data_IF_093510186616
#
_entry.id   IF_093510186616
#
_cell.length_a   1.000
_cell.length_b   1.000
_cell.length_c   1.000
_cell.angle_alpha   90.00
_cell.angle_beta   90.00
_cell.angle_gamma   90.00
#
_symmetry.space_group_name_H-M   'P 1'
#
loop_
_entity.id
_entity.type
_entity.pdbx_description
1 polymer ?
#
# COMPACT_ATOMS: atom_id res chain seq x y z
N UNK A 1 12.38 6.01 -29.61
CA UNK A 1 10.97 4.93 -29.62
C UNK A 1 11.40 5.63 -28.10
N UNK A 2 10.07 6.46 -27.01
CA UNK A 2 10.32 6.79 -25.91
C UNK A 2 9.05 5.20 -25.21
N UNK A 3 9.82 4.27 -24.89
CA UNK A 3 9.14 3.34 -23.72
C UNK A 3 8.63 3.93 -22.64
N UNK A 4 7.30 3.79 -23.15
CA UNK A 4 6.38 4.01 -21.70
C UNK A 4 5.27 3.09 -21.63
N UNK A 5 5.31 3.06 -19.91
CA UNK A 5 4.94 2.02 -19.11
C UNK A 5 3.37 2.04 -18.58
N UNK A 6 2.60 1.68 -18.10
CA UNK A 6 1.74 1.62 -17.38
C UNK A 6 1.70 1.67 -15.98
N UNK A 7 2.30 1.08 -15.79
CA UNK A 7 2.49 0.84 -14.26
C UNK A 7 3.83 0.22 -13.93
N UNK A 8 4.15 0.88 -12.22
CA UNK A 8 5.42 0.38 -12.04
C UNK A 8 4.87 -0.21 -10.70
N UNK A 9 5.62 -1.71 -9.88
CA UNK A 9 5.09 -1.80 -8.63
C UNK A 9 3.90 -2.04 -8.06
N UNK A 10 2.86 -2.20 -8.70
CA UNK A 10 1.22 -2.92 -8.88
C UNK A 10 1.28 -4.10 -8.49
N UNK A 11 1.23 -4.49 -7.45
CA UNK A 11 1.10 -5.58 -6.83
C UNK A 11 -0.09 -7.02 -6.90
N UNK A 12 0.00 -8.37 -7.14
CA UNK A 12 -1.24 -9.01 -7.35
C UNK A 12 -1.99 -9.08 -6.04
N UNK A 13 -1.63 -8.76 -4.82
CA UNK A 13 -2.14 -8.21 -3.13
C UNK A 13 -2.88 -7.15 -3.60
N UNK A 14 -2.33 -5.92 -4.10
CA UNK A 14 -3.00 -4.74 -3.93
C UNK A 14 -4.46 -5.04 -5.05
N UNK A 15 -4.39 -5.50 -6.00
CA UNK A 15 -5.41 -6.14 -7.06
C UNK A 15 -6.37 -6.85 -6.70
N UNK A 16 -5.68 -8.11 -5.81
CA UNK A 16 -6.73 -8.77 -5.07
C UNK A 16 -7.56 -8.09 -4.15
N UNK A 17 -7.18 -6.91 -3.15
CA UNK A 17 -7.98 -6.09 -2.31
C UNK A 17 -9.07 -4.93 -3.19
N UNK A 18 -7.75 -4.77 -4.36
CA UNK A 18 -8.62 -3.68 -4.97
C UNK A 18 -9.75 -4.45 -5.60
N UNK A 19 -9.99 -5.50 -6.13
CA UNK A 19 -10.78 -6.54 -6.32
C UNK A 19 -12.24 -6.88 -5.38
N UNK A 20 -12.34 -6.52 -4.31
CA UNK A 20 -12.81 -6.85 -2.99
C UNK A 20 -13.12 -8.42 -2.29
N UNK A 21 -11.88 -8.96 -2.68
CA UNK A 21 -11.22 -9.70 -1.83
C UNK A 21 -10.31 -10.26 -1.07
N UNK A 22 -10.71 -11.24 -0.18
CA UNK A 22 -9.70 -10.84 1.24
C UNK A 22 -8.75 -12.99 0.86
N UNK A 23 -7.67 -12.54 0.95
CA UNK A 23 -6.66 -13.86 1.35
C UNK A 23 -6.97 -14.90 2.35
N UNK A 24 -7.19 -14.88 3.19
CA UNK A 24 -7.02 -14.93 4.77
C UNK A 24 -8.74 -14.51 5.78
N UNK A 25 -9.14 -15.57 6.40
CA UNK A 25 -9.70 -15.32 7.45
C UNK A 25 -9.11 -14.60 8.63
N UNK A 26 -9.80 -13.71 9.59
CA UNK A 26 -9.07 -12.88 10.65
C UNK A 26 -8.41 -13.89 11.56
N UNK A 27 -8.65 -15.31 11.91
CA UNK A 27 -8.31 -15.91 12.35
C UNK A 27 -6.87 -16.71 12.04
N UNK A 28 -6.78 -16.42 10.66
CA UNK A 28 -5.70 -17.55 9.98
C UNK A 28 -6.00 -19.08 9.99
N UNK A 29 -7.34 -19.22 9.48
CA UNK A 29 -7.87 -20.89 10.17
C UNK A 29 -8.11 -21.23 8.21
N UNK A 30 -8.38 -20.44 7.58
CA UNK A 30 -9.02 -20.03 6.15
C UNK A 30 -8.27 -19.28 4.80
N UNK A 31 -7.93 -20.16 3.91
CA UNK A 31 -7.19 -19.57 2.94
C UNK A 31 -8.48 -19.27 1.47
N UNK A 32 -8.35 -18.62 1.23
CA UNK A 32 -9.25 -17.96 -0.08
C UNK A 32 -8.73 -17.59 -1.62
N UNK A 33 -7.57 -18.37 -1.90
CA UNK A 33 -6.84 -18.47 -3.17
C UNK A 33 -7.92 -18.75 -4.24
N UNK A 34 -8.76 -19.45 -4.17
CA UNK A 34 -9.24 -20.01 -5.51
C UNK A 34 -10.68 -19.39 -5.63
N UNK A 35 -10.85 -18.32 -5.17
CA UNK A 35 -11.69 -17.62 -5.31
C UNK A 35 -11.56 -16.58 -6.22
N UNK A 36 -12.99 -16.67 -7.24
CA UNK A 36 -13.20 -16.05 -8.69
C UNK A 36 -12.07 -14.76 -8.34
N UNK A 37 -12.90 -13.94 -7.47
CA UNK A 37 -11.89 -12.57 -7.48
C UNK A 37 -10.32 -12.67 -7.26
N UNK A 38 -10.12 -13.31 -6.43
CA UNK A 38 -8.43 -13.31 -6.59
C UNK A 38 -8.15 -13.57 -7.66
N UNK A 39 -8.71 -14.93 -8.17
CA UNK A 39 -8.24 -15.30 -10.00
C UNK A 39 -8.19 -14.65 -11.07
N UNK A 40 -9.18 -13.58 -10.98
CA UNK A 40 -9.52 -12.19 -11.63
C UNK A 40 -7.81 -11.30 -11.38
N UNK A 41 -7.90 -10.98 -10.14
CA UNK A 41 -6.80 -10.39 -10.23
C UNK A 41 -5.39 -10.43 -10.62
N UNK A 42 -5.27 -11.66 -9.88
CA UNK A 42 -3.91 -12.67 -10.51
C UNK A 42 -3.70 -12.47 -11.68
N UNK A 43 -4.55 -12.55 -12.71
CA UNK A 43 -5.07 -12.82 -14.30
C UNK A 43 -4.47 -11.31 -14.82
N UNK A 44 -5.28 -10.35 -14.04
CA UNK A 44 -5.21 -8.63 -14.27
C UNK A 44 -3.33 -8.45 -14.71
N UNK A 45 -2.85 -8.72 -13.22
CA UNK A 45 -1.69 -8.16 -12.86
C UNK A 45 -0.83 -9.02 -13.80
N UNK A 46 -1.19 -10.17 -14.13
CA UNK A 46 -0.26 -10.93 -15.16
C UNK A 46 0.05 -10.29 -16.13
N UNK A 47 -1.62 -9.68 -16.74
CA UNK A 47 -1.52 -9.43 -18.21
C UNK A 47 -0.99 -7.66 -18.25
N UNK A 48 -0.92 -7.42 -17.40
CA UNK A 48 -0.40 -6.16 -16.99
C UNK A 48 1.29 -5.82 -17.00
N UNK A 49 2.26 -7.24 -16.86
CA UNK A 49 3.24 -7.31 -16.66
C UNK A 49 3.35 -7.61 -18.42
N UNK A 50 3.01 -8.46 -18.75
CA UNK A 50 2.76 -8.94 -20.61
C UNK A 50 2.62 -7.51 -21.29
N UNK A 51 2.20 -6.68 -20.76
CA UNK A 51 1.76 -5.17 -21.60
C UNK A 51 3.61 -4.27 -21.45
N UNK A 52 4.04 -4.91 -20.72
CA UNK A 52 5.82 -4.28 -20.29
C UNK A 52 6.60 -4.84 -21.37
N UNK A 53 5.89 -5.66 -22.32
CA UNK A 53 6.93 -6.49 -23.10
C UNK A 53 8.18 -7.67 -23.02
N UNK A 54 7.85 -7.90 -21.81
CA UNK A 54 8.87 -8.53 -20.45
C UNK A 54 10.05 -8.10 -20.01
N UNK A 55 10.04 -6.45 -20.26
CA UNK A 55 10.74 -5.59 -19.38
C UNK A 55 10.50 -5.53 -18.33
N UNK A 56 11.75 -6.00 -17.11
CA UNK A 56 11.12 -5.22 -15.78
C UNK A 56 10.91 -3.93 -15.42
N UNK A 57 10.37 -3.04 -15.38
CA UNK A 57 9.96 -1.63 -14.90
C UNK A 57 9.99 -1.45 -13.81
N UNK A 58 11.09 -0.23 -13.52
CA UNK A 58 11.92 0.38 -12.68
C UNK A 58 11.63 1.12 -11.61
N UNK A 59 12.28 1.80 -10.89
CA UNK A 59 11.76 3.04 -9.59
C UNK A 59 12.58 4.14 -10.85
N UNK A 60 13.37 3.78 -11.38
CA UNK A 60 14.28 4.96 -12.47
C UNK A 60 13.41 5.03 -13.70
N UNK A 61 12.36 3.99 -14.34
CA UNK A 61 11.34 4.75 -15.83
C UNK A 61 10.26 5.54 -15.10
N UNK A 62 10.01 5.39 -13.85
CA UNK A 62 9.08 6.25 -13.30
C UNK A 62 9.76 7.33 -12.97
N UNK A 63 10.63 7.55 -12.44
CA UNK A 63 11.58 9.01 -11.83
C UNK A 63 12.05 9.57 -13.75
N UNK A 64 12.23 8.92 -14.54
CA UNK A 64 12.13 9.57 -15.50
C UNK A 64 11.43 9.93 -16.65
N UNK A 65 9.89 9.76 -15.34
CA UNK A 65 8.99 10.36 -16.55
C UNK A 65 8.09 9.19 -17.37
N UNK A 66 8.41 7.97 -17.48
CA UNK A 66 7.87 6.75 -18.56
C UNK A 66 6.92 5.64 -17.55
N UNK A 67 7.05 5.83 -16.79
CA UNK A 67 5.27 5.30 -15.90
C UNK A 67 4.43 6.18 -15.38
N UNK A 68 2.97 5.72 -16.13
CA UNK A 68 2.09 6.51 -15.99
C UNK A 68 1.59 6.75 -14.43
N UNK A 69 1.51 5.00 -14.13
CA UNK A 69 1.00 5.08 -12.35
C UNK A 69 2.00 4.16 -11.42
N UNK A 70 2.29 4.80 -10.28
CA UNK A 70 2.55 3.62 -9.59
C UNK A 70 2.06 3.93 -7.85
N UNK A 71 1.66 2.58 -7.86
CA UNK A 71 1.44 2.62 -6.05
C UNK A 71 2.60 3.18 -4.93
N UNK A 72 2.56 4.16 -3.85
CA UNK A 72 2.81 5.19 -3.47
C UNK A 72 2.56 5.14 -1.98
N UNK A 73 3.25 4.45 -1.03
CA UNK A 73 2.88 4.38 0.00
C UNK A 73 3.18 6.07 0.85
N UNK A 74 2.34 6.22 1.64
CA UNK A 74 2.42 7.87 2.12
C UNK A 74 3.88 8.27 2.74
N UNK A 75 4.61 7.19 3.21
CA UNK A 75 5.87 7.64 3.80
C UNK A 75 6.60 8.36 1.87
N UNK A 76 6.84 7.29 1.31
CA UNK A 76 7.36 7.30 -0.07
C UNK A 76 7.05 8.70 -0.65
N UNK A 77 5.65 8.71 -0.69
CA UNK A 77 5.46 10.18 -1.48
C UNK A 77 6.31 11.50 -0.68
N UNK A 78 6.32 11.34 0.78
CA UNK A 78 7.51 12.28 1.01
C UNK A 78 8.49 12.66 0.76
N UNK A 79 9.27 11.48 -0.03
CA UNK A 79 11.01 11.29 -0.94
C UNK A 79 10.56 12.40 -2.16
N UNK A 80 9.45 12.10 -2.66
CA UNK A 80 9.06 12.92 -3.92
C UNK A 80 8.75 14.29 -3.36
N UNK A 81 8.70 15.05 -2.78
CA UNK A 81 8.51 16.31 -2.66
C UNK A 81 9.75 17.10 -2.04
N UNK A 82 10.36 16.11 -1.75
CA UNK A 82 11.83 17.08 -1.36
C UNK A 82 12.77 17.23 -2.56
N UNK A 83 14.23 17.81 -3.02
CA UNK A 83 14.88 17.75 -3.86
C UNK A 83 15.55 16.33 -3.85
N UNK A 84 15.62 16.12 -5.36
CA UNK A 84 15.16 17.22 -6.56
C UNK A 84 14.24 16.73 -6.68
N UNK A 85 12.96 16.18 -6.78
CA UNK A 85 11.86 16.00 -7.02
C UNK A 85 10.96 17.01 -7.35
N UNK A 86 10.86 17.71 -6.22
CA UNK A 86 10.29 19.12 -6.03
C UNK A 86 10.62 20.22 -6.92
N UNK A 87 11.48 19.72 -7.38
CA UNK A 87 11.92 21.51 -8.35
C UNK A 87 12.15 21.14 -9.57
N UNK A 88 10.75 21.37 -10.52
CA UNK A 88 10.69 21.12 -11.56
C UNK A 88 11.98 21.52 -12.32
N UNK A 89 12.64 22.50 -12.31
CA UNK A 89 13.93 22.52 -13.32
C UNK A 89 14.51 20.88 -13.27
N UNK A 90 14.41 20.43 -12.12
CA UNK A 90 15.01 19.08 -12.18
C UNK A 90 14.54 17.66 -12.66
N UNK A 91 13.04 17.93 -12.49
CA UNK A 91 12.32 16.70 -12.79
C UNK A 91 11.70 16.69 -14.09
N UNK A 92 11.76 15.69 -15.33
CA UNK A 92 11.88 15.73 -16.00
C UNK A 92 9.84 15.39 -16.57
N UNK A 93 9.17 15.18 -15.73
CA UNK A 93 7.96 15.45 -15.56
C UNK A 93 6.70 16.01 -14.17
N UNK A 94 5.66 16.30 -14.30
CA UNK A 94 4.72 16.52 -13.45
C UNK A 94 4.03 15.31 -12.64
N UNK A 95 3.75 15.26 -11.75
CA UNK A 95 3.21 14.37 -11.32
C UNK A 95 2.14 14.57 -9.79
N UNK A 96 1.04 14.04 -9.54
CA UNK A 96 0.02 14.18 -8.82
C UNK A 96 -0.12 12.68 -8.39
N UNK A 97 -0.59 12.70 -6.68
CA UNK A 97 -1.50 11.54 -6.47
C UNK A 97 -2.97 11.40 -6.73
N UNK A 98 -3.52 9.78 -6.75
CA UNK A 98 -4.79 9.48 -6.86
C UNK A 98 -5.16 8.29 -6.24
N UNK A 99 -6.37 7.85 -5.58
CA UNK A 99 -6.92 6.93 -4.96
C UNK A 99 -6.32 5.65 -5.87
N UNK A 100 -5.88 4.46 -5.52
CA UNK A 100 -5.66 3.32 -5.67
C UNK A 100 -6.88 2.76 -6.56
N UNK A 101 -6.87 2.20 -7.43
CA UNK A 101 -7.65 1.93 -8.72
C UNK A 101 -8.85 0.88 -7.93
N UNK A 102 -9.92 0.94 -7.86
CA UNK A 102 -10.84 -0.59 -8.12
C UNK A 102 -11.04 -1.15 -9.38
N UNK A 103 -11.03 -2.40 -8.47
CA UNK A 103 -11.47 -3.73 -9.28
C UNK A 103 -13.13 -3.51 -9.79
N UNK A 104 -13.66 -4.55 -10.71
CA UNK A 104 -14.70 -4.74 -10.97
C UNK A 104 -15.42 -4.61 -10.01
N UNK A 105 -15.34 -5.86 -9.16
CA UNK A 105 -15.80 -5.90 -7.81
C UNK A 105 -15.95 -5.26 -6.53
N UNK A 106 -15.00 -4.43 -6.19
CA UNK A 106 -14.10 -4.00 -5.31
C UNK A 106 -14.21 -2.13 -5.50
N UNK A 107 -13.78 -1.65 -4.38
CA UNK A 107 -13.39 -0.42 -3.97
C UNK A 107 -11.68 -0.16 -4.35
N UNK A 108 -11.82 1.83 -4.02
CA UNK A 108 -10.50 2.28 -3.66
C UNK A 108 -10.21 1.56 -2.70
N UNK A 109 -9.06 0.52 -2.56
CA UNK A 109 -8.79 -0.01 -1.38
C UNK A 109 -6.66 0.22 -1.28
N UNK A 110 -6.71 1.03 -0.51
CA UNK A 110 -5.52 1.12 0.78
C UNK A 110 -5.03 0.40 1.64
N UNK A 111 -3.38 -0.58 1.42
CA UNK A 111 -3.29 -0.97 2.57
C UNK A 111 -2.34 0.13 3.43
N UNK A 112 -3.48 -0.01 5.22
CA UNK A 112 -3.22 0.47 6.03
C UNK A 112 -2.04 -0.29 6.91
N UNK A 113 -1.34 0.61 7.31
CA UNK A 113 0.22 0.08 7.85
C UNK A 113 0.07 0.82 9.41
N UNK A 114 0.62 0.67 10.46
CA UNK A 114 0.81 1.34 11.69
C UNK A 114 2.18 1.12 12.33
N UNK A 115 3.29 1.91 12.57
CA UNK A 115 3.82 1.76 13.05
C UNK A 115 3.76 1.57 15.01
N UNK A 116 3.60 0.73 15.82
CA UNK A 116 3.30 -0.08 17.06
C UNK A 116 4.46 0.59 17.46
N UNK A 117 4.26 1.17 18.78
CA UNK A 117 5.20 1.23 19.50
C UNK A 117 4.62 0.83 21.34
N UNK A 118 5.94 0.13 22.20
CA UNK A 118 5.62 -0.76 23.45
C UNK A 118 6.69 0.05 24.48
N UNK A 119 6.67 -0.27 25.31
CA UNK A 119 7.06 -0.13 26.97
C UNK A 119 8.03 -1.81 27.08
N UNK A 120 9.08 -1.21 26.98
CA UNK A 120 10.20 -2.55 27.39
C UNK A 120 9.41 -3.46 28.89
N UNK A 121 9.05 -4.31 29.02
CA UNK A 121 8.96 -5.21 30.44
C UNK A 121 10.06 -4.67 31.71
N UNK A 122 11.25 -5.04 31.12
CA UNK A 122 12.24 -4.68 31.90
C UNK A 122 12.90 -3.21 32.18
N UNK A 123 11.63 -1.83 31.70
CA UNK A 123 11.95 -0.59 32.19
C UNK A 123 11.30 -0.28 33.69
N UNK A 124 12.40 0.41 33.98
CA UNK A 124 12.34 0.96 35.44
C UNK A 124 11.42 2.28 35.83
N UNK A 125 11.12 2.59 34.79
CA UNK A 125 10.54 4.04 34.62
C UNK A 125 9.10 3.90 33.82
N UNK A 126 7.83 2.72 33.60
CA UNK A 126 7.02 2.11 32.87
C UNK A 126 6.03 3.62 32.73
N UNK A 127 5.89 4.43 34.14
CA UNK A 127 4.40 5.16 34.25
C UNK A 127 4.87 6.39 33.64
N UNK A 128 6.33 6.93 33.62
CA UNK A 128 6.78 8.20 32.50
C UNK A 128 7.12 7.18 31.20
N UNK A 129 7.13 6.33 30.81
CA UNK A 129 7.47 5.95 29.10
C UNK A 129 5.42 5.50 28.60
N UNK A 130 4.73 5.36 30.43
CA UNK A 130 3.19 5.67 29.61
C UNK A 130 3.30 7.22 29.17
N UNK A 131 3.32 8.12 29.97
CA UNK A 131 2.93 9.63 29.87
C UNK A 131 3.78 10.18 28.72
N UNK A 132 4.99 9.30 28.84
CA UNK A 132 5.43 9.63 27.32
C UNK A 132 4.79 9.38 25.77
N UNK A 133 4.24 8.10 25.97
CA UNK A 133 3.46 7.37 24.87
C UNK A 133 2.11 8.30 24.46
N UNK A 134 1.19 8.29 25.44
CA UNK A 134 0.55 8.92 25.59
C UNK A 134 0.30 10.29 25.18
N UNK A 135 1.51 11.33 25.41
CA UNK A 135 1.59 12.41 24.63
C UNK A 135 2.31 12.45 23.51
N UNK A 136 2.98 11.47 22.33
CA UNK A 136 3.19 11.18 21.38
C UNK A 136 2.14 10.56 20.71
N UNK A 137 0.42 9.91 21.55
CA UNK A 137 0.30 9.81 20.25
C UNK A 137 -1.85 10.32 20.90
N UNK A 138 -1.77 11.44 21.77
CA UNK A 138 -3.05 11.88 22.11
C UNK A 138 -2.88 13.50 21.93
N UNK A 139 -1.73 13.42 22.04
CA UNK A 139 -1.26 14.85 22.16
C UNK A 139 -1.63 15.81 20.53
N UNK A 140 -3.02 16.87 20.46
CA UNK A 140 -2.76 16.69 18.93
C UNK A 140 -1.84 18.04 18.72
N UNK A 141 -1.00 18.72 19.34
CA UNK A 141 0.01 19.32 18.67
C UNK A 141 0.84 18.93 18.56
N UNK A 142 1.53 17.89 19.03
CA UNK A 142 3.02 17.10 18.66
C UNK A 142 2.01 15.83 17.68
N UNK A 143 1.11 15.71 17.37
CA UNK A 143 0.26 14.68 16.30
C UNK A 143 0.22 16.04 14.99
N UNK A 144 0.07 16.78 15.14
CA UNK A 144 0.09 18.01 13.76
C UNK A 144 1.57 18.17 13.76
N UNK A 145 2.70 18.35 14.75
CA UNK A 145 4.36 18.08 14.58
C UNK A 145 4.57 17.12 13.42
N UNK A 146 4.55 16.05 14.03
CA UNK A 146 4.88 14.55 13.62
C UNK A 146 3.92 14.56 12.01
N UNK A 147 2.95 15.19 11.50
CA UNK A 147 2.18 14.71 10.73
C UNK A 147 2.92 15.83 9.75
N UNK A 148 3.58 17.15 10.35
CA UNK A 148 4.48 17.97 9.29
C UNK A 148 6.02 17.55 8.90
N UNK A 149 6.63 16.97 10.24
CA UNK A 149 7.89 16.86 9.74
C UNK A 149 8.42 15.07 9.81
N UNK A 150 7.34 13.94 10.25
CA UNK A 150 7.06 12.94 9.69
C UNK A 150 7.12 12.10 8.38
N UNK A 151 7.50 10.88 8.10
CA UNK A 151 7.05 10.32 7.14
C UNK A 151 5.86 9.38 7.25
N UNK A 152 5.35 10.18 8.40
CA UNK A 152 3.67 8.63 8.46
C UNK A 152 2.90 9.97 8.79
N UNK A 153 1.19 9.72 8.72
CA UNK A 153 0.23 10.01 8.59
C UNK A 153 -0.48 9.77 10.38
N UNK A 154 -0.96 11.34 10.90
CA UNK A 154 -1.33 11.10 12.57
C UNK A 154 -2.48 9.75 12.75
N UNK A 155 -2.28 9.24 13.86
CA UNK A 155 -2.93 8.19 14.60
C UNK A 155 -4.47 9.04 14.62
N UNK A 156 -4.46 10.32 15.03
CA UNK A 156 -5.85 10.78 14.98
C UNK A 156 -6.47 11.52 13.76
N UNK A 157 -7.69 11.02 13.68
CA UNK A 157 -8.69 10.87 12.55
C UNK A 157 -8.20 12.46 12.22
N UNK A 158 -8.52 13.65 13.83
CA UNK A 158 -9.56 14.83 13.19
C UNK A 158 -7.86 15.61 12.86
N UNK A 159 -6.46 15.30 12.86
CA UNK A 159 -5.30 15.80 12.79
C UNK A 159 -5.34 15.27 11.08
N UNK A 160 -5.34 14.17 10.79
CA UNK A 160 -5.03 13.63 9.00
C UNK A 160 -6.21 14.39 8.30
N UNK A 161 -7.90 14.40 9.13
CA UNK A 161 -8.90 14.41 8.45
C UNK A 161 -8.94 15.96 8.22
N UNK A 162 -8.09 16.92 8.62
CA UNK A 162 -8.10 18.05 8.90
C UNK A 162 -7.80 18.80 7.63
N UNK A 163 -8.50 19.90 7.74
CA UNK A 163 -7.89 21.32 6.41
C UNK A 163 -6.40 21.60 6.57
N UNK A 164 -6.08 21.43 7.45
CA UNK A 164 -4.47 21.63 7.65
C UNK A 164 -3.52 20.49 6.87
N UNK A 165 -4.04 19.37 7.26
CA UNK A 165 -3.69 18.28 6.96
C UNK A 165 -3.60 18.03 5.40
N UNK A 166 -4.62 18.56 4.75
CA UNK A 166 -4.84 18.98 2.71
C UNK A 166 -4.48 19.88 2.67
N UNK A 167 -4.19 21.13 3.54
CA UNK A 167 -3.08 21.77 2.97
C UNK A 167 -1.87 22.08 2.53
N UNK A 168 -1.04 20.46 3.94
CA UNK A 168 0.15 20.84 3.94
C UNK A 168 0.49 19.71 2.75
N UNK A 169 -0.51 18.75 2.63
CA UNK A 169 -0.26 17.90 1.10
C UNK A 169 -0.23 18.38 -0.21
N UNK A 170 -1.53 19.33 0.00
CA UNK A 170 -1.51 20.31 -1.06
C UNK A 170 0.18 21.23 -1.55
N UNK A 171 0.50 21.97 -0.58
CA UNK A 171 1.47 22.31 -0.72
C UNK A 171 2.67 22.00 -0.79
N UNK A 172 2.64 20.94 -0.66
CA UNK A 172 3.81 19.75 -0.95
C UNK A 172 4.05 19.31 -2.39
N UNK A 173 2.57 18.91 -2.76
CA UNK A 173 2.68 18.73 -4.37
C UNK A 173 2.89 20.27 -5.69
N UNK A 174 2.98 20.75 -5.14
CA UNK A 174 2.97 22.29 -5.90
C UNK A 174 1.82 22.45 -7.24
N UNK A 175 0.59 21.48 -6.35
CA UNK A 175 -0.25 21.63 -7.89
C UNK A 175 -1.39 22.59 -7.81
N UNK A 176 -1.68 23.20 -8.82
CA UNK A 176 -3.18 24.06 -9.20
C UNK A 176 -4.49 23.40 -7.66
N UNK A 177 -4.78 24.41 -7.07
CA UNK A 177 -5.75 23.89 -6.03
C UNK A 177 -7.18 23.45 -6.60
N UNK A 178 -7.35 23.38 -8.10
CA UNK A 178 -8.75 22.79 -8.48
C UNK A 178 -8.58 21.51 -8.39
N UNK A 179 -7.52 20.72 -8.45
CA UNK A 179 -7.65 19.13 -9.20
C UNK A 179 -7.03 18.29 -7.97
N UNK A 180 -7.02 18.51 -6.82
CA UNK A 180 -6.78 17.55 -5.73
C UNK A 180 -8.18 17.42 -4.91
N UNK A 181 -8.92 15.77 -4.98
CA UNK A 181 -9.65 15.34 -4.17
C UNK A 181 -9.43 15.56 -2.71
N UNK A 182 -9.65 16.48 -1.59
CA UNK A 182 -9.69 17.20 -0.91
C UNK A 182 -9.99 15.89 0.43
N UNK A 183 -9.87 14.53 0.20
CA UNK A 183 -9.99 13.96 1.07
C UNK A 183 -9.73 12.43 0.85
N UNK A 184 -8.33 12.58 0.02
CA UNK A 184 -7.32 11.57 -0.78
C UNK A 184 -6.97 10.55 0.45
N UNK A 185 -6.23 11.31 1.19
CA UNK A 185 -5.42 11.02 2.21
C UNK A 185 -6.64 10.05 3.91
N UNK A 186 -7.53 10.76 4.07
CA UNK A 186 -8.76 10.42 4.70
C UNK A 186 -9.58 9.22 4.28
N UNK A 187 -9.75 9.26 2.74
CA UNK A 187 -10.42 8.25 2.00
C UNK A 187 -9.85 6.80 2.08
N UNK A 188 -8.08 7.14 1.62
CA UNK A 188 -7.27 6.04 1.63
C UNK A 188 -7.03 5.31 3.26
N UNK A 189 -7.28 6.41 3.88
CA UNK A 189 -7.36 5.73 5.47
C UNK A 189 -9.01 4.96 6.28
N UNK A 190 -9.78 5.61 5.54
CA UNK A 190 -11.13 5.17 5.91
C UNK A 190 -11.40 3.76 5.48
N UNK A 191 -10.95 4.04 4.22
CA UNK A 191 -11.74 2.49 3.39
C UNK A 191 -10.44 1.60 2.99
N UNK A 192 -9.46 1.85 4.19
CA UNK A 192 -8.00 1.27 4.11
C UNK A 192 -8.06 -0.22 4.41
N UNK A 193 -7.43 -0.86 4.60
CA UNK A 193 -7.36 -2.36 4.97
C UNK A 193 -6.31 -2.33 5.64
N UNK A 194 -6.30 -3.25 6.85
CA UNK A 194 -5.63 -3.73 7.85
C UNK A 194 -5.37 -5.29 7.83
N UNK A 195 -4.14 -5.98 7.41
CA UNK A 195 -3.90 -7.48 7.52
C UNK A 195 -4.31 -8.21 8.60
N UNK A 196 -4.36 -9.18 8.44
CA UNK A 196 -4.40 -10.10 8.86
C UNK A 196 -3.41 -10.19 10.16
N UNK A 197 -4.04 -10.35 11.89
CA UNK A 197 -3.18 -10.48 12.87
C UNK A 197 -3.14 -11.89 13.56
N UNK A 198 -3.04 -12.95 12.72
CA UNK A 198 -2.68 -14.62 12.86
C UNK A 198 -0.60 -14.87 12.89
N UNK A 199 -0.62 -15.82 13.91
CA UNK A 199 0.82 -15.82 14.17
C UNK A 199 1.68 -16.65 13.43
N UNK A 200 0.97 -17.36 11.91
CA UNK A 200 1.38 -17.41 10.94
C UNK A 200 1.10 -16.55 9.61
N UNK A 201 0.82 -15.60 9.61
CA UNK A 201 0.35 -14.59 8.94
C UNK A 201 1.68 -14.49 7.69
N UNK A 202 2.99 -13.79 8.28
CA UNK A 202 3.74 -13.67 7.51
C UNK A 202 4.21 -14.91 6.79
N UNK A 203 4.75 -16.04 7.16
CA UNK A 203 4.67 -17.11 6.66
C UNK A 203 3.61 -17.55 5.58
N UNK A 204 2.36 -17.54 5.67
CA UNK A 204 1.13 -17.63 5.27
C UNK A 204 1.60 -16.96 3.84
N UNK A 205 2.10 -15.55 3.77
CA UNK A 205 1.91 -14.47 2.82
C UNK A 205 3.55 -14.62 2.11
N UNK A 206 4.42 -15.38 2.23
CA UNK A 206 5.57 -16.00 1.69
C UNK A 206 5.40 -16.79 0.98
N UNK A 207 4.72 -17.88 1.01
CA UNK A 207 3.95 -19.21 0.38
C UNK A 207 3.62 -17.88 -0.54
N UNK A 208 2.48 -17.62 -0.38
CA UNK A 208 1.24 -16.68 -1.45
C UNK A 208 2.54 -16.39 -2.27
N UNK A 209 3.58 -15.84 -1.99
CA UNK A 209 4.56 -14.78 -2.53
C UNK A 209 4.82 -15.54 -4.04
N UNK A 210 5.51 -16.96 -3.07
CA UNK A 210 6.52 -17.52 -3.83
C UNK A 210 5.50 -18.50 -5.12
N UNK A 211 4.33 -18.83 -4.77
CA UNK A 211 3.41 -19.49 -5.63
C UNK A 211 3.14 -18.30 -6.79
N UNK A 212 2.65 -17.14 -6.73
CA UNK A 212 2.55 -16.18 -7.26
C UNK A 212 3.10 -16.16 -8.63
N UNK A 213 4.63 -15.68 -8.01
CA UNK A 213 5.85 -15.67 -8.66
C UNK A 213 6.28 -16.57 -9.57
N UNK A 214 6.03 -18.18 -9.07
CA UNK A 214 6.09 -19.31 -9.53
C UNK A 214 4.79 -19.75 -10.78
N UNK A 215 4.07 -19.26 -10.76
CA UNK A 215 2.57 -18.61 -11.74
C UNK A 215 3.09 -17.90 -13.01
N UNK A 216 3.69 -16.94 -12.48
CA UNK A 216 4.10 -15.63 -13.63
C UNK A 216 5.54 -16.02 -14.15
N UNK A 217 6.26 -16.66 -13.60
CA UNK A 217 7.72 -17.25 -14.54
C UNK A 217 7.78 -17.96 -14.92
N UNK A 218 7.12 -19.51 -14.67
CA UNK A 218 6.35 -20.71 -15.29
C UNK A 218 5.49 -20.53 -16.34
N UNK A 219 4.43 -19.27 -16.80
CA UNK A 219 3.44 -19.42 -17.35
C UNK A 219 2.40 -20.52 -16.72
N UNK A 220 2.33 -20.48 -15.52
CA UNK A 220 1.39 -21.26 -15.08
C UNK A 220 -0.18 -21.48 -15.48
N UNK A 221 -0.70 -22.61 -15.43
CA UNK A 221 -2.53 -22.10 -15.21
C UNK A 221 -2.91 -21.54 -14.19
N UNK A 222 -3.26 -20.17 -13.90
CA UNK A 222 -3.48 -19.84 -12.81
C UNK A 222 -4.95 -19.82 -11.90
N UNK A 223 -5.62 -20.81 -13.09
CA UNK A 223 -7.26 -21.17 -12.35
C UNK A 223 -6.74 -22.50 -11.29
N UNK A 224 -5.68 -23.61 -12.22
CA UNK A 224 -5.43 -24.62 -11.53
C UNK A 224 -4.06 -24.86 -10.35
N UNK A 225 -3.10 -23.94 -10.41
CA UNK A 225 -2.35 -23.39 -9.72
C UNK A 225 -2.55 -22.80 -8.28
N UNK A 226 -3.51 -22.05 -8.32
CA UNK A 226 -5.13 -21.26 -7.24
C UNK A 226 -5.59 -22.76 -6.24
N UNK A 227 -5.92 -23.01 -7.16
CA UNK A 227 -6.89 -24.68 -6.66
C UNK A 227 -5.86 -25.38 -5.80
N UNK A 228 -4.71 -25.68 -6.81
CA UNK A 228 -3.60 -26.66 -6.17
C UNK A 228 -3.33 -26.02 -4.37
N UNK A 229 -2.77 -24.60 -4.43
CA UNK A 229 -2.34 -23.83 -3.70
C UNK A 229 -2.97 -23.66 -2.47
N UNK A 230 -4.07 -23.13 -3.23
CA UNK A 230 -5.40 -23.20 -1.63
C UNK A 230 -5.71 -24.43 -1.07
N UNK A 231 -5.21 -25.68 -1.12
CA UNK A 231 -5.44 -27.01 -0.62
C UNK A 231 -3.93 -26.77 0.19
N UNK A 232 -2.46 -26.67 -0.11
CA UNK A 232 -1.55 -26.70 0.54
C UNK A 232 -1.55 -25.52 1.75
N UNK A 233 -2.22 -24.49 1.55
CA UNK A 233 -1.95 -23.35 2.05
C UNK A 233 -2.93 -23.25 3.17
N UNK A 234 -4.21 -24.08 3.20
CA UNK A 234 -5.38 -24.24 3.92
C UNK A 234 -4.50 -25.27 5.09
N UNK A 235 -3.58 -26.39 4.74
CA UNK A 235 -3.33 -27.51 4.99
C UNK A 235 -2.14 -26.83 6.09
N UNK A 236 -1.51 -26.25 5.55
CA UNK A 236 -0.15 -25.21 6.44
C UNK A 236 -0.99 -24.38 7.82
N UNK A 237 -2.27 -23.85 7.52
CA UNK A 237 -2.90 -23.26 8.88
C UNK A 237 -3.15 -24.15 9.67
N UNK A 238 -3.62 -24.82 9.08
CA UNK A 238 -4.24 -25.83 10.51
C UNK A 238 -3.51 -27.10 11.30
N UNK A 239 -1.54 -26.39 10.72
CA UNK A 239 -1.23 -27.45 11.55
C UNK A 239 -0.43 -26.79 12.80
#
# INVERSE_FOLDING_TARGET
>A
MIDQFGTYNYTWKEAVYSNGAELFDKDGKKAFFSGTKVNEAVKFVKKLNEMNGGREVTQNDFDSGNVAFMPLAFSEYRTYKTYPYKIKKYTSFQWECTSMPAGPEGHNTSEVDALLMTIGNKSKHKELAWEFLKMLTLDSSIQREIFEYSQGASVLKYVTGSRYAESMIRKDMDVDERVIDNRLLSDAIENGRINPKFSKYPEAMALAENEIDDIYKNEKNIDSSLKVFQRSITKFLNQ
#
